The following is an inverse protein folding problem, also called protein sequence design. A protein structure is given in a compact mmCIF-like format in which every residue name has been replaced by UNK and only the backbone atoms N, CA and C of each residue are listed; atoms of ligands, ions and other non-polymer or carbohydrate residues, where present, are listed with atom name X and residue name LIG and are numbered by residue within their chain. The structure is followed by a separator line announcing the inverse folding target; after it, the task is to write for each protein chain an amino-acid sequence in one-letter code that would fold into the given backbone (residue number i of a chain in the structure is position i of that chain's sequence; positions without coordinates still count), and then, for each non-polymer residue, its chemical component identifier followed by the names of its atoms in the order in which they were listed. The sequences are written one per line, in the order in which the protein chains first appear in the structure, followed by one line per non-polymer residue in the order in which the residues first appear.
data_IF_629637155866
#
_entry.id   IF_629637155866
#
_cell.length_a   1.000
_cell.length_b   1.000
_cell.length_c   1.000
_cell.angle_alpha   90.00
_cell.angle_beta   90.00
_cell.angle_gamma   90.00
#
_symmetry.space_group_name_H-M   'P 1'
#
loop_
_entity.id
_entity.type
_entity.pdbx_description
1 polymer ?
#
# COMPACT_ATOMS: atom_id res chain seq x y z
N UNK A 1 -27.35 54.21 25.84
CA UNK A 1 -25.67 52.83 25.37
C UNK A 1 -25.00 54.24 25.33
N UNK A 2 -24.08 53.59 26.88
CA UNK A 2 -22.44 54.80 27.13
C UNK A 2 -21.42 54.33 25.94
N UNK A 3 -20.92 55.42 25.06
CA UNK A 3 -19.74 55.42 24.48
C UNK A 3 -18.79 54.00 24.44
N UNK A 4 -18.55 54.27 25.90
CA UNK A 4 -17.34 53.21 25.87
C UNK A 4 -17.64 51.77 26.08
N UNK A 5 -18.91 51.77 26.21
CA UNK A 5 -20.03 49.74 25.57
C UNK A 5 -19.91 49.35 24.81
N UNK A 6 -20.18 50.87 23.49
CA UNK A 6 -19.97 50.32 22.51
C UNK A 6 -18.88 49.83 21.43
N UNK A 7 -17.77 50.65 22.22
CA UNK A 7 -16.20 50.31 22.16
C UNK A 7 -15.79 48.86 22.56
N UNK A 8 -16.39 48.67 23.81
CA UNK A 8 -15.80 47.22 24.32
C UNK A 8 -16.58 46.28 23.71
N UNK A 9 -17.89 46.33 23.14
CA UNK A 9 -18.75 45.07 22.40
C UNK A 9 -18.07 45.25 20.51
N UNK A 10 -17.05 46.34 20.18
CA UNK A 10 -16.15 45.94 19.07
C UNK A 10 -15.76 45.19 19.18
N UNK A 11 -14.81 45.81 20.21
CA UNK A 11 -13.43 44.91 20.41
C UNK A 11 -13.23 43.57 20.93
N UNK A 12 -14.77 42.75 21.62
CA UNK A 12 -14.98 41.59 21.99
C UNK A 12 -15.51 41.27 20.52
N UNK A 13 -15.95 41.72 19.81
CA UNK A 13 -16.58 40.83 18.16
C UNK A 13 -15.03 40.66 17.49
N UNK A 14 -14.39 41.60 17.45
CA UNK A 14 -12.78 41.09 16.40
C UNK A 14 -12.31 40.42 17.13
N UNK A 15 -12.14 40.21 18.11
CA UNK A 15 -11.16 38.87 19.03
C UNK A 15 -12.23 37.86 18.87
N UNK A 16 -13.17 38.07 18.69
CA UNK A 16 -14.23 36.64 18.38
C UNK A 16 -13.98 36.24 17.19
N UNK A 17 -14.37 37.03 15.95
CA UNK A 17 -14.13 36.49 14.29
C UNK A 17 -12.66 36.65 13.97
N UNK A 18 -12.01 36.66 14.82
CA UNK A 18 -10.16 36.27 14.50
C UNK A 18 -9.57 35.18 14.97
N UNK A 19 -10.30 34.25 16.20
CA UNK A 19 -10.29 33.35 17.02
C UNK A 19 -10.87 31.83 16.16
N UNK A 20 -12.12 32.72 15.50
CA UNK A 20 -12.76 31.77 14.46
C UNK A 20 -11.76 31.14 13.57
N UNK A 21 -11.47 32.54 13.03
CA UNK A 21 -10.71 32.27 11.68
C UNK A 21 -9.35 31.66 12.00
N UNK A 22 -8.35 31.64 12.87
CA UNK A 22 -7.50 31.48 13.22
C UNK A 22 -7.65 29.67 13.42
N UNK A 23 -8.71 29.44 14.11
CA UNK A 23 -9.05 27.89 13.87
C UNK A 23 -9.00 27.11 13.11
N UNK A 24 -9.74 27.78 11.88
CA UNK A 24 -10.33 27.41 10.79
C UNK A 24 -8.98 27.09 9.92
N UNK A 25 -8.78 27.76 9.79
CA UNK A 25 -7.26 27.64 8.99
C UNK A 25 -6.33 26.77 9.44
N UNK A 26 -6.27 26.49 11.17
CA UNK A 26 -5.50 25.68 11.15
C UNK A 26 -5.99 24.09 11.13
N UNK A 27 -7.25 24.18 11.41
CA UNK A 27 -7.94 22.71 10.62
C UNK A 27 -7.75 22.62 9.26
N UNK A 28 -7.89 23.00 8.40
CA UNK A 28 -7.24 22.94 6.97
C UNK A 28 -5.89 22.55 6.54
N UNK A 29 -5.22 22.98 7.23
CA UNK A 29 -3.73 22.90 7.49
C UNK A 29 -3.61 21.61 8.02
N UNK A 30 -4.23 20.84 8.89
CA UNK A 30 -4.57 19.75 9.24
C UNK A 30 -4.83 18.09 8.72
N UNK A 31 -5.70 18.87 7.78
CA UNK A 31 -6.31 18.44 7.16
C UNK A 31 -5.61 17.76 5.69
N UNK A 32 -5.26 18.56 5.45
CA UNK A 32 -4.29 18.77 4.04
C UNK A 32 -2.78 17.95 4.78
N UNK A 33 -2.02 17.94 5.37
CA UNK A 33 -1.22 17.05 5.97
C UNK A 33 -1.62 15.43 6.22
N UNK A 34 -3.02 15.35 6.42
CA UNK A 34 -3.67 14.08 6.83
C UNK A 34 -4.15 13.53 5.28
N UNK A 35 -4.42 14.29 4.35
CA UNK A 35 -4.72 13.43 3.14
C UNK A 35 -3.34 13.56 1.96
N UNK A 36 -2.55 14.49 2.33
CA UNK A 36 -1.35 14.01 1.49
C UNK A 36 -0.58 12.86 1.87
N UNK A 37 -0.46 12.40 3.31
CA UNK A 37 -0.44 10.73 3.78
C UNK A 37 -1.27 10.01 2.93
N UNK A 38 -2.38 10.02 3.05
CA UNK A 38 -3.28 9.30 2.46
C UNK A 38 -3.20 8.61 0.99
N UNK A 39 -2.80 9.97 0.27
CA UNK A 39 -2.13 9.82 -0.91
C UNK A 39 -0.80 8.92 -1.25
N UNK A 40 0.22 9.08 -0.21
CA UNK A 40 1.35 8.98 -0.12
C UNK A 40 1.43 7.31 0.32
N UNK A 41 0.18 7.10 0.68
CA UNK A 41 -0.47 5.37 0.83
C UNK A 41 -1.39 4.62 0.23
N UNK A 42 -2.17 5.40 -0.16
CA UNK A 42 -2.94 5.12 -1.66
C UNK A 42 -2.32 4.80 -2.70
N UNK A 43 -1.25 5.42 -3.34
CA UNK A 43 -0.64 5.99 -4.72
C UNK A 43 0.78 5.09 -4.88
N UNK A 44 0.75 4.26 -3.37
CA UNK A 44 1.59 3.49 -3.58
C UNK A 44 0.69 2.07 -3.55
N UNK A 45 0.45 2.20 -5.45
CA UNK A 45 -0.01 0.80 -6.47
C UNK A 45 1.69 -0.24 -6.51
N UNK A 46 2.59 0.43 -5.83
CA UNK A 46 3.03 -0.32 -5.42
C UNK A 46 3.26 -1.62 -4.56
N UNK A 47 2.64 -2.43 -5.31
CA UNK A 47 2.77 -3.96 -4.97
C UNK A 47 4.60 -4.11 -5.23
N UNK A 48 5.22 -3.25 -4.30
CA UNK A 48 6.91 -3.47 -4.04
C UNK A 48 7.27 -4.50 -4.66
N UNK A 49 7.94 -3.86 -6.02
CA UNK A 49 8.43 -4.44 -7.26
C UNK A 49 8.35 -6.70 -6.72
N UNK A 50 7.45 -6.45 -6.87
CA UNK A 50 7.28 -8.66 -6.78
C UNK A 50 9.06 -8.80 -7.60
N UNK A 51 9.97 -9.53 -6.50
CA UNK A 51 11.22 -9.55 -6.37
C UNK A 51 11.81 -10.00 -7.73
N UNK A 52 12.58 -9.01 -8.26
CA UNK A 52 12.60 -9.81 -10.26
C UNK A 52 13.00 -11.39 -10.52
N UNK A 53 13.13 -11.78 -9.11
CA UNK A 53 13.49 -13.33 -8.86
C UNK A 53 12.07 -14.13 -8.89
N UNK A 54 11.41 -13.68 -9.13
CA UNK A 54 9.72 -14.15 -8.66
C UNK A 54 9.03 -14.27 -10.25
N UNK A 55 8.67 -15.26 -10.16
CA UNK A 55 7.32 -15.31 -11.32
C UNK A 55 5.78 -15.26 -10.57
N UNK A 56 5.16 -14.29 -11.01
CA UNK A 56 3.88 -13.88 -10.64
C UNK A 56 2.76 -14.66 -10.53
N UNK A 57 1.53 -14.70 -9.97
CA UNK A 57 0.74 -15.72 -10.14
C UNK A 57 0.83 -17.00 -10.18
N UNK A 58 1.99 -17.47 -9.40
CA UNK A 58 2.54 -18.74 -9.70
C UNK A 58 2.58 -19.47 -8.00
N UNK A 59 2.88 -20.72 -7.63
CA UNK A 59 3.06 -21.00 -6.99
C UNK A 59 4.34 -22.45 -6.91
N UNK A 60 4.64 -22.49 -5.89
CA UNK A 60 5.76 -23.97 -5.71
C UNK A 60 4.69 -25.16 -5.38
N UNK A 61 4.99 -26.01 -6.85
CA UNK A 61 4.43 -27.39 -6.91
C UNK A 61 5.54 -28.30 -7.53
N UNK A 62 5.40 -29.25 -7.49
CA UNK A 62 5.75 -30.61 -7.44
C UNK A 62 5.89 -31.71 -9.11
N UNK A 63 6.82 -31.72 -9.80
CA UNK A 63 6.18 -32.73 -10.69
C UNK A 63 7.32 -33.63 -11.13
N UNK A 64 6.60 -35.11 -11.33
CA UNK A 64 7.45 -36.37 -11.14
C UNK A 64 8.21 -36.22 -12.82
N UNK A 65 9.31 -37.03 -12.80
CA UNK A 65 10.59 -36.86 -13.82
C UNK A 65 10.61 -38.10 -13.94
N UNK A 66 10.99 -38.72 -15.07
CA UNK A 66 11.52 -40.08 -15.36
C UNK A 66 12.73 -40.32 -15.41
N UNK A 67 13.75 -41.19 -15.16
CA UNK A 67 15.25 -41.00 -15.34
C UNK A 67 15.45 -42.80 -15.75
N UNK A 68 16.48 -42.68 -16.63
CA UNK A 68 16.84 -43.94 -17.13
C UNK A 68 17.99 -43.84 -16.48
N UNK A 69 18.76 -45.18 -15.06
CA UNK A 69 19.65 -45.23 -14.19
C UNK A 69 20.52 -46.93 -14.75
N UNK A 70 21.41 -46.98 -15.80
CA UNK A 70 21.29 -48.48 -15.75
C UNK A 70 20.28 -49.15 -16.23
N UNK A 71 19.93 -48.34 -17.26
CA UNK A 71 18.65 -49.93 -17.96
C UNK A 71 17.51 -49.88 -17.30
N UNK A 72 17.39 -49.09 -15.95
CA UNK A 72 16.05 -48.89 -14.98
C UNK A 72 15.38 -47.79 -14.91
N UNK A 73 14.30 -47.50 -15.31
CA UNK A 73 13.32 -46.83 -14.86
C UNK A 73 12.89 -46.27 -13.64
N UNK A 74 13.56 -45.10 -13.36
CA UNK A 74 13.45 -44.23 -12.12
C UNK A 74 12.38 -43.20 -12.20
N UNK A 75 12.08 -42.40 -11.02
CA UNK A 75 10.79 -41.38 -11.09
C UNK A 75 11.61 -41.06 -9.85
N UNK A 76 11.28 -39.47 -10.25
CA UNK A 76 11.91 -38.39 -9.25
C UNK A 76 11.14 -37.40 -9.14
N UNK A 77 11.19 -36.34 -8.20
CA UNK A 77 10.29 -35.08 -8.07
C UNK A 77 11.21 -34.14 -8.30
N UNK A 78 10.64 -33.43 -8.98
CA UNK A 78 11.10 -32.16 -9.17
C UNK A 78 10.67 -30.65 -8.69
N UNK A 79 10.46 -29.33 -8.02
CA UNK A 79 10.47 -28.32 -7.79
C UNK A 79 10.03 -27.84 -9.54
N UNK A 80 8.70 -26.98 -9.10
CA UNK A 80 8.52 -26.16 -10.40
C UNK A 80 7.39 -24.88 -10.41
N UNK A 81 7.08 -24.58 -10.82
CA UNK A 81 6.30 -23.38 -10.76
C UNK A 81 4.99 -23.78 -11.42
N UNK A 82 3.62 -24.00 -10.79
CA UNK A 82 2.10 -24.01 -10.91
C UNK A 82 1.60 -22.66 -10.71
N UNK A 83 0.41 -22.39 -11.86
CA UNK A 83 -0.27 -21.38 -12.11
C UNK A 83 -0.75 -21.25 -10.24
N UNK A 84 -1.54 -20.37 -10.09
CA UNK A 84 -2.26 -19.90 -9.06
C UNK A 84 -2.62 -18.40 -9.26
N UNK A 85 -4.09 -18.08 -9.05
CA UNK A 85 -5.30 -17.23 -9.29
C UNK A 85 -4.77 -16.30 -8.38
N UNK A 86 -4.18 -16.70 -7.07
CA UNK A 86 -3.92 -15.20 -5.91
C UNK A 86 -2.86 -14.49 -6.47
N UNK A 87 -3.17 -13.10 -6.29
CA UNK A 87 -2.16 -11.93 -6.74
C UNK A 87 -1.12 -12.00 -5.53
N UNK A 88 -1.22 -12.61 -4.82
CA UNK A 88 0.61 -12.82 -3.71
C UNK A 88 0.87 -13.34 -3.78
N UNK A 89 0.73 -14.22 -4.59
CA UNK A 89 1.09 -15.58 -4.76
C UNK A 89 2.38 -15.63 -6.04
N UNK A 90 3.65 -16.32 -5.70
CA UNK A 90 5.09 -16.15 -6.66
C UNK A 90 5.72 -16.94 -6.13
N UNK A 91 6.69 -17.49 -7.25
CA UNK A 91 7.53 -18.98 -7.25
C UNK A 91 8.51 -18.49 -7.87
N UNK A 92 10.09 -19.17 -7.54
CA UNK A 92 11.15 -18.61 -7.68
C UNK A 92 11.65 -18.73 -8.88
N UNK A 93 11.96 -17.86 -10.07
CA UNK A 93 12.64 -17.94 -11.14
C UNK A 93 13.28 -18.44 -11.84
N UNK A 94 13.62 -19.41 -12.95
CA UNK A 94 14.59 -20.34 -13.17
C UNK A 94 14.25 -21.74 -12.74
N UNK A 95 12.67 -21.82 -12.11
CA UNK A 95 12.06 -23.25 -12.03
C UNK A 95 11.60 -23.38 -13.35
N UNK A 96 11.27 -24.97 -13.88
CA UNK A 96 10.12 -25.16 -15.05
C UNK A 96 8.87 -24.94 -14.33
N UNK A 97 8.14 -24.79 -15.81
CA UNK A 97 6.69 -24.80 -15.09
C UNK A 97 6.00 -26.30 -15.22
N UNK A 98 4.93 -26.34 -14.27
CA UNK A 98 3.83 -26.98 -14.34
C UNK A 98 2.67 -26.85 -14.23
#
# INVERSE_FOLDING_TARGET
MNRNMKTKFLLIGVIVVSAIFISSHKENKNIDLLLENIDAYAGSDEHGDIDETLVPYSKLGEKTIYCILDGKMLSTKIPCCKPDPSKFSGCAKGLDNC
#
